data_IF_209626888902
#
_entry.id   IF_209626888902
#
_cell.length_a   1.000
_cell.length_b   1.000
_cell.length_c   1.000
_cell.angle_alpha   90.00
_cell.angle_beta   90.00
_cell.angle_gamma   90.00
#
_symmetry.space_group_name_H-M   'P 1'
#
loop_
_entity.id
_entity.type
_entity.pdbx_description
1 polymer ?
#
# COMPACT_ATOMS: atom_id res chain seq x y z
N UNK A 1 43.10 -31.77 36.54
CA UNK A 1 44.05 -31.27 35.53
C UNK A 1 43.42 -30.00 35.15
N UNK A 2 42.63 -28.74 35.77
CA UNK A 2 43.96 -27.62 35.78
C UNK A 2 44.26 -26.56 34.68
N UNK A 3 43.87 -25.61 34.96
CA UNK A 3 44.70 -24.03 34.23
C UNK A 3 43.35 -23.27 33.83
N UNK A 4 42.72 -22.21 34.65
CA UNK A 4 43.70 -21.28 35.10
C UNK A 4 44.08 -20.16 33.92
N UNK A 5 43.18 -19.26 34.11
CA UNK A 5 43.44 -18.27 34.00
C UNK A 5 44.21 -16.96 32.93
N UNK A 6 43.71 -16.09 32.10
CA UNK A 6 44.10 -14.85 32.45
C UNK A 6 42.96 -13.47 32.42
N UNK A 7 42.19 -12.83 33.00
CA UNK A 7 41.82 -11.66 32.68
C UNK A 7 43.06 -10.42 32.49
N UNK A 8 42.93 -9.71 31.84
CA UNK A 8 44.03 -8.37 31.59
C UNK A 8 43.17 -7.36 31.09
N UNK A 9 43.04 -6.55 32.61
CA UNK A 9 42.29 -5.15 32.60
C UNK A 9 43.75 -4.10 32.58
N UNK A 10 43.45 -3.21 31.31
CA UNK A 10 44.47 -2.03 31.39
C UNK A 10 43.46 -0.83 30.63
N UNK A 11 43.03 -0.05 31.34
CA UNK A 11 43.56 0.84 32.17
C UNK A 11 44.29 1.64 31.99
N UNK A 12 43.53 3.70 31.94
CA UNK A 12 43.73 4.56 32.24
C UNK A 12 44.55 5.59 30.84
N UNK A 13 43.89 6.30 30.34
CA UNK A 13 44.33 7.81 31.20
C UNK A 13 43.43 8.94 30.30
N UNK A 14 42.74 9.68 31.24
CA UNK A 14 42.45 11.04 31.56
C UNK A 14 43.39 12.05 30.70
N UNK A 15 43.35 12.54 30.08
CA UNK A 15 44.10 14.23 30.47
C UNK A 15 43.13 15.20 29.61
N UNK A 16 42.75 15.94 30.84
CA UNK A 16 42.07 17.54 30.34
C UNK A 16 43.10 18.18 29.65
N UNK A 17 42.33 19.03 29.00
CA UNK A 17 43.01 20.26 28.08
C UNK A 17 41.94 21.52 28.27
N UNK A 18 41.54 22.29 29.38
CA UNK A 18 41.37 23.21 29.54
C UNK A 18 42.07 24.13 29.02
N UNK A 19 41.49 24.80 28.16
CA UNK A 19 42.50 26.58 27.87
C UNK A 19 41.11 27.61 27.65
N UNK A 20 41.35 28.22 29.03
CA UNK A 20 40.99 29.22 29.32
C UNK A 20 41.40 30.98 27.92
N UNK A 21 40.66 31.26 28.00
CA UNK A 21 41.19 32.90 27.46
C UNK A 21 40.47 33.52 27.84
N UNK A 22 41.03 34.46 28.78
CA UNK A 22 40.50 35.51 29.38
C UNK A 22 40.17 36.82 28.60
N UNK A 23 39.12 37.79 28.72
CA UNK A 23 38.96 39.07 28.55
C UNK A 23 40.48 40.53 28.61
N UNK A 24 40.24 40.96 27.58
CA UNK A 24 40.03 42.27 27.86
C UNK A 24 39.17 43.77 27.20
N UNK A 25 38.57 43.93 28.05
CA UNK A 25 38.02 45.37 27.83
C UNK A 25 38.74 46.18 27.32
N UNK A 26 38.55 47.39 26.56
CA UNK A 26 38.86 48.82 26.46
C UNK A 26 37.57 49.60 26.27
N UNK A 27 37.44 50.75 27.00
CA UNK A 27 36.40 51.24 26.35
C UNK A 27 37.08 52.19 25.89
N UNK A 28 36.23 52.83 24.84
CA UNK A 28 36.71 53.87 23.97
C UNK A 28 35.21 54.93 23.58
N UNK A 29 34.54 56.40 24.21
CA UNK A 29 33.43 56.80 24.54
C UNK A 29 33.90 57.50 23.19
N UNK A 30 32.55 57.82 22.65
CA UNK A 30 32.95 59.13 21.18
C UNK A 30 31.81 59.19 20.12
N UNK A 31 31.06 60.71 20.97
CA UNK A 31 30.35 61.08 19.94
C UNK A 31 29.43 60.75 19.38
N UNK A 32 28.04 61.49 19.71
CA UNK A 32 27.05 61.52 19.38
C UNK A 32 26.62 61.99 17.83
N UNK A 33 25.79 61.55 17.25
CA UNK A 33 25.21 61.80 15.67
C UNK A 33 24.38 61.44 15.97
N UNK A 34 23.09 62.01 15.76
CA UNK A 34 21.62 62.07 15.90
C UNK A 34 21.34 61.86 13.92
N UNK A 35 21.07 60.61 13.49
CA UNK A 35 20.46 60.45 12.22
C UNK A 35 19.18 59.72 12.02
N UNK A 36 18.58 60.85 12.50
CA UNK A 36 16.93 60.53 11.97
C UNK A 36 17.03 59.96 10.72
N UNK A 37 17.44 58.57 10.70
CA UNK A 37 16.93 57.73 9.79
C UNK A 37 15.35 56.70 9.63
N UNK A 38 14.37 57.30 9.07
CA UNK A 38 13.47 57.07 9.32
C UNK A 38 13.27 55.54 8.47
N UNK A 39 13.94 54.20 9.12
CA UNK A 39 13.16 52.71 8.58
C UNK A 39 11.78 53.04 8.70
N UNK A 40 11.84 53.23 7.16
CA UNK A 40 10.35 52.77 6.56
C UNK A 40 10.17 51.85 6.73
N UNK A 41 9.88 51.11 7.83
CA UNK A 41 9.19 49.89 8.34
C UNK A 41 8.68 48.99 7.17
N UNK A 42 9.70 48.45 6.26
CA UNK A 42 8.94 47.15 5.23
C UNK A 42 7.90 46.59 5.98
N UNK A 43 6.73 45.96 5.80
CA UNK A 43 5.54 45.51 6.07
C UNK A 43 6.57 44.23 5.95
N UNK A 44 6.73 43.49 7.04
CA UNK A 44 7.04 41.72 6.75
C UNK A 44 5.85 41.43 5.92
N UNK A 45 5.74 40.98 4.93
CA UNK A 45 4.66 40.41 3.79
C UNK A 45 5.45 38.81 4.96
N UNK A 46 4.80 38.59 6.20
CA UNK A 46 4.79 37.06 6.36
C UNK A 46 4.16 36.43 5.02
N UNK A 47 5.01 35.66 4.44
CA UNK A 47 4.98 34.80 3.53
C UNK A 47 3.53 33.85 4.79
N UNK A 48 2.70 33.94 4.76
CA UNK A 48 1.22 33.05 5.15
C UNK A 48 1.48 31.85 3.75
N UNK A 49 2.87 31.58 3.12
CA UNK A 49 2.72 30.11 3.09
C UNK A 49 1.48 29.39 3.86
N UNK A 50 0.80 29.60 2.86
CA UNK A 50 -0.81 28.73 3.52
C UNK A 50 -0.31 27.41 3.73
N UNK A 51 0.31 27.06 4.70
CA UNK A 51 -0.58 25.61 5.28
C UNK A 51 -1.81 25.36 5.07
N UNK A 52 -2.39 24.53 3.85
CA UNK A 52 -3.52 24.10 3.56
C UNK A 52 -3.07 23.39 5.04
N UNK A 53 -3.60 23.23 6.27
CA UNK A 53 -4.04 22.67 7.40
C UNK A 53 -5.22 21.39 6.64
N UNK A 54 -4.31 20.79 6.87
CA UNK A 54 -5.03 19.20 6.26
C UNK A 54 -6.92 19.25 7.22
N UNK A 55 -7.86 19.07 6.77
CA UNK A 55 -8.90 19.08 7.53
C UNK A 55 -8.65 17.77 8.65
N UNK A 56 -8.85 18.67 10.27
CA UNK A 56 -8.89 17.63 10.94
C UNK A 56 -9.58 16.57 10.94
N UNK A 57 -10.21 16.27 10.35
CA UNK A 57 -11.09 15.34 9.51
C UNK A 57 -11.48 14.74 7.93
N UNK A 58 -10.29 14.13 7.88
CA UNK A 58 -10.99 13.66 5.92
C UNK A 58 -12.34 13.13 6.90
N UNK A 59 -13.40 13.78 5.80
CA UNK A 59 -14.85 12.78 6.01
C UNK A 59 -14.42 11.32 5.25
N UNK A 60 -15.16 10.49 6.25
CA UNK A 60 -15.48 9.27 6.32
C UNK A 60 -16.37 8.89 5.50
N UNK A 61 -15.92 8.62 4.01
CA UNK A 61 -16.73 8.73 2.94
C UNK A 61 -17.98 7.25 3.57
N UNK A 62 -19.11 7.45 3.27
CA UNK A 62 -19.85 6.64 4.10
C UNK A 62 -19.98 5.17 3.23
N UNK A 63 -20.74 4.41 3.39
CA UNK A 63 -20.63 2.62 2.84
C UNK A 63 -21.57 3.41 1.53
N UNK A 64 -22.64 3.91 1.11
CA UNK A 64 -23.24 4.37 0.35
C UNK A 64 -22.73 5.12 -0.74
N UNK A 65 -21.80 6.31 -0.49
CA UNK A 65 -20.97 7.05 -1.05
C UNK A 65 -19.97 6.22 -1.66
N UNK A 66 -18.91 4.75 -1.17
CA UNK A 66 -18.07 4.40 -1.23
C UNK A 66 -18.82 3.26 -2.52
N UNK A 67 -19.88 2.83 -2.84
CA UNK A 67 -20.43 1.83 -3.51
C UNK A 67 -20.73 2.67 -4.88
N UNK A 68 -21.60 4.01 -4.64
CA UNK A 68 -21.63 4.74 -5.49
C UNK A 68 -20.91 5.10 -6.29
N UNK A 69 -19.64 5.42 -6.20
CA UNK A 69 -17.89 5.39 -6.50
C UNK A 69 -17.70 4.55 -6.77
N UNK A 70 -17.82 3.41 -6.73
CA UNK A 70 -16.69 2.07 -7.34
C UNK A 70 -18.25 2.08 -8.72
N UNK A 71 -19.50 1.95 -8.32
CA UNK A 71 -20.13 1.82 -9.88
C UNK A 71 -19.75 2.66 -10.87
N UNK A 72 -19.61 3.86 -10.66
CA UNK A 72 -19.80 4.60 -11.04
C UNK A 72 -17.97 4.39 -12.04
N UNK A 73 -16.63 4.16 -10.66
CA UNK A 73 -15.48 3.94 -11.78
C UNK A 73 -15.28 2.23 -12.49
N UNK A 74 -16.31 1.58 -11.89
CA UNK A 74 -16.88 0.49 -12.99
C UNK A 74 -17.36 0.94 -14.47
N UNK A 75 -18.21 1.75 -14.41
CA UNK A 75 -18.72 2.11 -15.40
C UNK A 75 -17.51 2.53 -16.56
N UNK A 76 -16.62 3.69 -15.89
CA UNK A 76 -15.67 4.13 -16.59
C UNK A 76 -14.38 3.46 -16.66
N UNK A 77 -14.51 2.20 -16.09
CA UNK A 77 -13.06 1.48 -16.12
C UNK A 77 -13.89 0.38 -17.54
N UNK A 78 -15.26 -0.24 -18.24
CA UNK A 78 -15.46 -0.74 -18.82
C UNK A 78 -15.58 0.28 -20.24
N UNK A 79 -15.68 1.30 -19.79
CA UNK A 79 -15.28 2.59 -21.22
C UNK A 79 -13.79 3.32 -21.59
N UNK A 80 -13.06 3.16 -20.70
CA UNK A 80 -11.77 3.28 -21.15
C UNK A 80 -11.27 3.39 -22.15
N UNK A 81 -10.88 4.12 -23.10
CA UNK A 81 -10.87 3.55 -24.55
C UNK A 81 -9.50 3.11 -24.84
N UNK A 82 -8.07 3.22 -23.55
CA UNK A 82 -7.12 2.60 -24.04
C UNK A 82 -6.90 2.26 -22.22
N UNK A 83 -5.35 1.57 -22.22
CA UNK A 83 -4.93 0.88 -21.23
C UNK A 83 -4.61 1.75 -20.53
N UNK A 84 -3.91 2.75 -21.03
CA UNK A 84 -3.08 4.06 -19.89
C UNK A 84 -5.06 4.21 -19.16
N UNK A 85 -5.58 4.88 -19.64
CA UNK A 85 -7.09 5.71 -19.32
C UNK A 85 -7.41 4.75 -18.37
N UNK A 86 -7.64 3.10 -18.74
CA UNK A 86 -8.31 1.93 -17.99
C UNK A 86 -7.25 1.60 -16.41
N UNK A 87 -5.79 2.03 -16.58
CA UNK A 87 -4.53 1.55 -15.77
C UNK A 87 -5.23 2.76 -14.71
N UNK A 88 -5.18 4.10 -14.72
CA UNK A 88 -5.49 5.46 -14.09
C UNK A 88 -7.07 4.95 -13.29
N UNK A 89 -7.86 4.55 -14.00
CA UNK A 89 -9.04 4.75 -13.03
C UNK A 89 -8.96 3.19 -11.89
N UNK A 90 -8.33 1.82 -12.92
CA UNK A 90 -7.82 1.12 -12.15
C UNK A 90 -6.87 1.12 -10.43
N UNK A 91 -6.07 2.33 -10.54
CA UNK A 91 -5.73 2.51 -9.34
C UNK A 91 -6.55 3.33 -8.13
N UNK A 92 -7.47 3.59 -8.87
CA UNK A 92 -8.37 4.37 -8.23
C UNK A 92 -9.68 3.33 -7.42
N UNK A 93 -9.93 2.19 -8.04
CA UNK A 93 -10.74 1.28 -7.53
C UNK A 93 -9.66 0.37 -6.39
N UNK A 94 -8.89 0.29 -7.00
CA UNK A 94 -7.77 -0.08 -5.55
C UNK A 94 -7.62 0.65 -4.34
N UNK A 95 -7.60 2.23 -5.03
CA UNK A 95 -7.39 2.89 -3.47
C UNK A 95 -8.58 3.03 -2.66
N UNK A 96 -9.94 2.83 -3.56
CA UNK A 96 -11.28 2.21 -2.52
C UNK A 96 -11.44 1.16 -1.87
N UNK A 97 -11.00 -0.06 -2.26
CA UNK A 97 -10.91 -0.91 -1.94
C UNK A 97 -9.80 -0.97 -0.73
N UNK A 98 -8.51 -0.94 -0.62
CA UNK A 98 -7.43 -1.06 0.12
C UNK A 98 -7.61 0.01 1.40
N UNK A 99 -8.43 0.37 1.81
CA UNK A 99 -8.80 1.74 2.71
C UNK A 99 -9.85 0.98 3.78
N UNK A 100 -9.85 0.22 4.60
CA UNK A 100 -10.86 -0.18 5.31
C UNK A 100 -11.80 0.89 6.13
N UNK A 101 -12.41 1.20 6.91
CA UNK A 101 -13.04 2.26 7.99
C UNK A 101 -12.41 1.76 9.23
N UNK A 102 -11.76 0.47 9.46
CA UNK A 102 -10.88 0.49 10.82
C UNK A 102 -9.57 1.02 10.57
N UNK A 103 -9.60 1.23 11.62
CA UNK A 103 -7.76 2.13 11.93
C UNK A 103 -6.81 1.15 12.44
N UNK A 104 -7.46 0.05 13.51
CA UNK A 104 -6.75 -0.64 13.52
C UNK A 104 -6.47 -1.85 12.51
N UNK A 105 -7.08 -1.83 11.53
CA UNK A 105 -7.34 -3.68 10.15
C UNK A 105 -6.05 -2.27 9.51
N UNK A 106 -6.19 -1.24 8.99
CA UNK A 106 -5.20 -0.63 8.08
C UNK A 106 -4.10 0.07 9.12
N UNK A 107 -3.79 -0.43 10.00
CA UNK A 107 -2.47 -0.22 11.12
C UNK A 107 -1.86 -2.39 10.28
N UNK A 108 -2.77 -2.84 10.84
CA UNK A 108 -2.41 -4.50 10.98
C UNK A 108 -2.11 -4.43 9.19
N UNK A 109 -2.97 -4.38 8.62
CA UNK A 109 -2.84 -4.16 6.80
C UNK A 109 -0.82 -3.47 6.37
N UNK A 110 -1.14 -2.62 7.30
CA UNK A 110 0.21 -1.94 6.92
C UNK A 110 1.50 -3.16 7.18
N UNK A 111 1.57 -3.72 8.79
CA UNK A 111 1.94 -4.84 9.36
C UNK A 111 2.56 -6.38 8.33
N UNK A 112 1.05 -6.34 7.83
CA UNK A 112 0.67 -7.37 6.40
C UNK A 112 1.61 -7.03 5.49
N UNK A 113 1.96 -5.53 5.11
CA UNK A 113 2.83 -5.44 3.86
C UNK A 113 4.43 -5.59 4.29
N UNK A 114 4.74 -5.22 5.11
CA UNK A 114 6.13 -5.56 5.93
C UNK A 114 6.68 -7.11 5.84
N UNK A 115 5.32 -7.69 6.31
CA UNK A 115 5.77 -9.36 6.28
C UNK A 115 5.78 -9.99 5.01
N UNK A 116 5.05 -9.08 4.08
CA UNK A 116 5.02 -9.95 2.60
C UNK A 116 6.90 -9.83 1.72
N UNK A 117 7.17 -8.16 2.60
CA UNK A 117 8.24 -7.87 1.97
C UNK A 117 9.30 -8.70 2.38
N UNK A 118 9.21 -8.92 3.95
CA UNK A 118 10.35 -9.75 4.66
C UNK A 118 10.43 -11.28 4.24
N UNK A 119 9.07 -11.23 3.46
CA UNK A 119 8.73 -13.09 3.15
C UNK A 119 8.53 -13.48 4.27
N UNK A 120 7.90 -13.00 5.54
CA UNK A 120 7.57 -13.95 6.45
C UNK A 120 6.09 -14.25 6.54
N UNK A 121 5.63 -14.88 5.51
CA UNK A 121 4.87 -15.33 4.52
C UNK A 121 3.59 -15.55 5.98
N UNK A 122 3.85 -16.31 6.78
CA UNK A 122 3.34 -16.57 8.05
C UNK A 122 2.96 -16.00 8.93
N UNK A 123 3.53 -14.65 9.11
CA UNK A 123 3.10 -13.95 9.98
C UNK A 123 2.06 -12.75 9.26
N UNK A 124 2.30 -12.72 7.73
CA UNK A 124 1.50 -12.08 6.67
C UNK A 124 -0.20 -12.80 7.08
N UNK A 125 -0.20 -14.36 7.13
CA UNK A 125 -1.41 -15.03 7.19
C UNK A 125 -2.08 -14.75 8.83
N UNK A 126 -1.18 -14.58 9.53
CA UNK A 126 -1.71 -14.26 11.21
C UNK A 126 -2.52 -13.14 11.10
N UNK A 127 -1.54 -12.01 10.47
CA UNK A 127 -2.00 -10.55 10.69
C UNK A 127 -3.74 -10.61 10.07
N UNK A 128 -3.80 -11.29 8.59
CA UNK A 128 -4.85 -11.01 7.70
C UNK A 128 -5.79 -11.90 8.50
N UNK A 129 -5.89 -13.02 9.37
CA UNK A 129 -7.11 -13.54 9.86
C UNK A 129 -7.17 -12.73 11.05
N UNK A 130 -6.31 -12.13 11.85
CA UNK A 130 -6.53 -10.75 13.06
C UNK A 130 -7.72 -10.00 11.79
N UNK A 131 -7.45 -9.08 11.07
CA UNK A 131 -8.67 -8.70 10.22
C UNK A 131 -9.73 -8.82 9.66
N UNK A 132 -9.32 -9.71 9.38
CA UNK A 132 -10.72 -11.00 9.09
C UNK A 132 -11.82 -10.79 10.25
N UNK A 133 -10.96 -11.13 10.85
CA UNK A 133 -12.05 -11.38 12.52
C UNK A 133 -12.33 -9.79 12.82
N UNK A 134 -11.83 -9.10 12.65
CA UNK A 134 -12.21 -7.29 13.21
C UNK A 134 -13.37 -7.00 11.72
N UNK A 135 -13.18 -6.99 10.58
CA UNK A 135 -13.69 -6.57 9.81
C UNK A 135 -13.77 -7.63 8.84
N UNK A 136 -14.98 -8.34 8.85
CA UNK A 136 -15.26 -9.98 7.71
C UNK A 136 -15.55 -9.34 6.44
N UNK A 137 -16.22 -7.51 6.16
CA UNK A 137 -16.33 -7.27 5.34
C UNK A 137 -15.48 -6.39 4.56
N UNK A 138 -14.15 -6.55 4.78
CA UNK A 138 -13.00 -5.92 4.28
C UNK A 138 -12.47 -7.26 3.09
N UNK A 139 -12.94 -6.64 2.16
CA UNK A 139 -12.29 -7.83 1.46
C UNK A 139 -10.86 -7.30 0.33
N UNK A 140 -10.45 -7.02 0.34
CA UNK A 140 -9.03 -6.62 0.48
C UNK A 140 -8.52 -7.37 1.32
N UNK A 141 -8.29 -7.75 3.05
CA UNK A 141 -8.00 -8.47 3.45
C UNK A 141 -7.79 -10.11 3.11
N UNK A 142 -9.40 -10.50 2.33
CA UNK A 142 -9.65 -11.59 1.55
C UNK A 142 -8.84 -11.95 0.62
N UNK A 143 -8.48 -10.76 0.11
CA UNK A 143 -7.84 -11.22 -1.56
C UNK A 143 -6.09 -11.09 -1.45
N UNK A 144 -5.39 -10.63 0.36
CA UNK A 144 -4.48 -10.57 0.35
C UNK A 144 -3.93 -12.07 0.94
N UNK A 145 -4.91 -12.36 1.58
CA UNK A 145 -4.59 -13.97 1.99
C UNK A 145 -5.10 -15.25 0.44
N UNK A 146 -5.54 -14.74 -0.50
CA UNK A 146 -5.86 -15.53 -0.74
C UNK A 146 -4.60 -15.79 -1.94
N UNK A 147 -3.95 -14.73 -2.17
CA UNK A 147 -2.74 -14.64 -2.96
C UNK A 147 -1.43 -15.02 -2.50
N UNK A 148 -1.11 -14.91 -1.06
CA UNK A 148 -0.65 -15.38 -0.44
C UNK A 148 -0.54 -16.75 -0.16
N UNK A 149 -1.72 -17.71 0.20
CA UNK A 149 -2.07 -18.84 -0.07
C UNK A 149 -1.75 -19.08 -1.91
N UNK A 150 -1.81 -18.82 -2.50
CA UNK A 150 -1.83 -19.05 -3.99
C UNK A 150 -0.34 -19.22 -3.81
N UNK A 151 0.37 -18.22 -3.73
CA UNK A 151 2.02 -18.52 -3.39
C UNK A 151 2.71 -19.52 -2.79
N UNK A 152 1.92 -20.33 -1.70
CA UNK A 152 2.40 -21.18 -0.99
C UNK A 152 1.61 -22.71 -1.58
N UNK A 153 1.06 -22.90 -2.96
CA UNK A 153 0.47 -23.34 -3.46
C UNK A 153 -0.46 -24.30 -2.69
N UNK A 154 -1.36 -23.42 -1.26
CA UNK A 154 -2.35 -23.79 -1.03
C UNK A 154 -3.82 -23.39 -1.58
N UNK A 155 -4.25 -23.95 -2.43
CA UNK A 155 -5.18 -23.15 -3.62
C UNK A 155 -6.85 -23.29 -2.61
N UNK A 156 -6.59 -24.99 -1.91
CA UNK A 156 -7.83 -24.86 -1.52
C UNK A 156 -8.01 -23.89 -0.42
N UNK A 157 -7.10 -23.31 0.32
CA UNK A 157 -7.80 -21.56 1.09
C UNK A 157 -7.65 -20.55 0.23
N UNK A 158 -6.82 -20.89 -1.09
CA UNK A 158 -6.96 -19.52 -1.59
C UNK A 158 -8.36 -19.56 -2.51
N UNK A 159 -9.08 -20.12 -2.99
CA UNK A 159 -10.21 -20.63 -3.21
C UNK A 159 -11.04 -20.25 -2.37
N UNK A 160 -11.00 -20.98 -1.04
CA UNK A 160 -12.05 -20.06 0.08
C UNK A 160 -12.52 -18.61 -0.19
N UNK A 161 -11.28 -18.06 0.16
CA UNK A 161 -11.05 -16.63 0.23
C UNK A 161 -11.11 -16.11 -0.90
N UNK A 162 -11.17 -16.60 -2.03
CA UNK A 162 -12.08 -16.01 -3.52
C UNK A 162 -13.33 -16.25 -3.28
N UNK A 163 -13.67 -17.26 -2.80
CA UNK A 163 -15.52 -16.85 -3.18
C UNK A 163 -15.63 -15.79 -2.09
N UNK A 164 -15.10 -15.47 -0.60
CA UNK A 164 -15.74 -14.73 0.17
C UNK A 164 -15.70 -13.68 -0.72
N UNK A 165 -14.29 -12.66 -1.57
CA UNK A 165 -14.29 -12.02 -1.85
C UNK A 165 -15.17 -12.28 -2.94
N UNK A 166 -15.82 -12.80 -4.02
CA UNK A 166 -16.78 -12.66 -4.95
C UNK A 166 -18.09 -12.84 -4.62
N UNK A 167 -18.49 -13.27 -3.58
CA UNK A 167 -19.58 -12.92 -2.55
C UNK A 167 -19.92 -11.40 -2.39
N UNK A 168 -19.00 -10.53 -1.83
CA UNK A 168 -18.86 -8.89 -1.27
C UNK A 168 -18.81 -8.78 -2.52
N UNK A 169 -18.17 -8.91 -3.70
CA UNK A 169 -17.53 -7.82 -4.99
C UNK A 169 -17.34 -8.34 -6.00
N UNK A 170 -18.51 -9.33 -6.66
CA UNK A 170 -18.82 -9.77 -7.83
C UNK A 170 -18.06 -9.54 -8.73
N UNK A 171 -17.58 -7.75 -9.32
CA UNK A 171 -16.86 -7.67 -9.94
C UNK A 171 -15.21 -7.36 -9.76
N UNK A 172 -14.95 -8.25 -8.91
CA UNK A 172 -13.38 -7.90 -8.43
C UNK A 172 -12.65 -8.76 -9.07
N UNK A 173 -12.07 -8.17 -9.96
CA UNK A 173 -10.79 -8.22 -11.26
C UNK A 173 -10.06 -9.03 -10.74
N UNK A 174 -8.99 -8.64 -9.83
CA UNK A 174 -8.01 -9.43 -8.87
C UNK A 174 -8.51 -10.94 -8.95
N UNK A 175 -9.39 -11.16 -8.12
CA UNK A 175 -10.08 -12.32 -7.39
C UNK A 175 -10.26 -13.20 -8.54
N UNK A 176 -10.77 -12.73 -9.98
CA UNK A 176 -11.30 -13.49 -10.89
C UNK A 176 -9.97 -13.76 -11.88
N UNK A 177 -9.53 -12.87 -11.84
CA UNK A 177 -7.92 -13.45 -12.83
C UNK A 177 -7.34 -14.76 -11.79
N UNK A 178 -7.02 -14.00 -10.22
CA UNK A 178 -6.61 -15.31 -9.40
C UNK A 178 -7.44 -16.67 -9.53
N UNK A 179 -8.69 -16.75 -9.50
CA UNK A 179 -9.55 -17.85 -9.76
C UNK A 179 -8.82 -18.71 -11.12
N UNK A 180 -9.13 -17.84 -12.35
CA UNK A 180 -8.74 -18.19 -13.32
C UNK A 180 -7.17 -19.13 -13.55
N UNK A 181 -6.09 -17.96 -12.77
CA UNK A 181 -5.17 -19.02 -12.67
C UNK A 181 -4.74 -20.34 -11.88
N UNK A 182 -5.71 -20.31 -10.46
CA UNK A 182 -5.91 -21.85 -10.07
C UNK A 182 -6.54 -22.74 -10.70
N UNK A 183 -7.51 -22.76 -11.01
CA UNK A 183 -7.96 -23.30 -12.30
C UNK A 183 -7.18 -23.74 -13.38
N UNK A 184 -6.18 -23.13 -13.87
CA UNK A 184 -5.57 -23.82 -14.89
C UNK A 184 -4.43 -24.08 -14.13
N UNK A 185 -3.83 -24.13 -13.01
CA UNK A 185 -2.75 -25.03 -12.74
C UNK A 185 -3.21 -26.04 -11.85
N UNK A 186 -4.64 -26.32 -11.68
CA UNK A 186 -5.39 -27.41 -11.52
C UNK A 186 -5.61 -28.06 -12.74
N UNK A 187 -5.38 -27.79 -13.56
CA UNK A 187 -5.68 -28.34 -15.03
C UNK A 187 -7.29 -28.45 -15.60
N UNK A 188 -7.91 -27.40 -15.11
CA UNK A 188 -9.18 -27.10 -15.22
C UNK A 188 -9.01 -25.50 -16.15
N UNK A 189 -8.45 -25.89 -17.72
CA UNK A 189 -8.52 -24.88 -18.60
C UNK A 189 -10.04 -24.42 -19.27
N UNK A 190 -11.16 -25.33 -18.90
CA UNK A 190 -12.33 -24.81 -19.85
C UNK A 190 -12.96 -23.62 -18.82
N UNK A 191 -13.17 -24.22 -17.24
CA UNK A 191 -13.67 -23.06 -16.33
C UNK A 191 -12.32 -22.12 -16.21
N UNK A 192 -11.13 -21.90 -16.38
CA UNK A 192 -9.96 -21.29 -16.35
C UNK A 192 -10.53 -20.08 -17.55
N UNK A 193 -11.03 -20.78 -18.91
CA UNK A 193 -10.91 -19.65 -19.71
C UNK A 193 -12.44 -18.68 -19.35
N UNK A 194 -13.79 -19.75 -19.06
CA UNK A 194 -14.79 -18.75 -18.78
C UNK A 194 -14.51 -17.65 -17.56
N UNK A 195 -13.83 -18.14 -16.80
CA UNK A 195 -13.44 -17.02 -15.31
C UNK A 195 -12.96 -15.95 -16.15
N UNK A 196 -11.58 -16.37 -16.89
CA UNK A 196 -11.02 -15.05 -17.60
C UNK A 196 -12.02 -14.11 -18.77
N UNK A 197 -12.63 -14.50 -19.46
CA UNK A 197 -13.84 -13.86 -19.81
C UNK A 197 -14.38 -13.23 -19.05
N UNK A 198 -14.83 -13.31 -18.29
CA UNK A 198 -15.70 -12.94 -16.50
C UNK A 198 -14.82 -11.74 -16.10
N UNK A 199 -13.24 -12.21 -16.41
CA UNK A 199 -12.40 -10.59 -15.71
C UNK A 199 -12.67 -9.75 -16.36
N UNK A 200 -12.30 -9.95 -17.97
CA UNK A 200 -11.91 -9.40 -19.23
C UNK A 200 -13.51 -8.25 -19.43
N UNK A 201 -14.64 -8.89 -19.01
CA UNK A 201 -16.14 -8.17 -19.35
C UNK A 201 -16.21 -7.51 -17.88
N UNK A 202 -15.27 -7.35 -17.27
CA UNK A 202 -15.18 -6.30 -15.59
C UNK A 202 -14.34 -5.25 -16.10
N UNK A 203 -13.15 -5.64 -16.84
CA UNK A 203 -11.91 -4.98 -16.73
C UNK A 203 -11.17 -5.32 -18.16
N UNK A 204 -11.72 -4.31 -19.22
CA UNK A 204 -11.66 -5.12 -20.96
C UNK A 204 -9.87 -4.70 -21.42
N UNK A 205 -9.24 -4.40 -20.40
CA UNK A 205 -7.93 -4.15 -20.79
C UNK A 205 -7.33 -4.14 -18.95
N UNK A 206 -7.62 -5.80 -18.70
CA UNK A 206 -6.53 -6.27 -17.92
C UNK A 206 -5.31 -7.08 -18.15
N UNK A 207 -4.38 -6.49 -17.96
CA UNK A 207 -3.22 -7.00 -18.53
C UNK A 207 -3.10 -8.39 -18.48
N UNK A 208 -2.04 -9.43 -19.54
CA UNK A 208 -2.04 -11.07 -19.60
C UNK A 208 -3.12 -11.36 -19.87
N UNK A 209 -4.47 -10.87 -19.65
CA UNK A 209 -6.10 -11.70 -19.28
C UNK A 209 -5.97 -11.91 -21.24
N UNK A 210 -6.11 -11.22 -22.07
CA UNK A 210 -6.21 -11.47 -23.17
C UNK A 210 -5.33 -12.51 -23.60
N UNK A 211 -4.20 -12.76 -23.55
CA UNK A 211 -3.34 -13.86 -23.95
C UNK A 211 -3.30 -15.00 -23.27
N UNK A 212 -3.76 -15.05 -22.14
CA UNK A 212 -4.39 -16.17 -21.48
C UNK A 212 -5.39 -16.79 -21.96
N UNK A 213 -6.25 -16.07 -22.61
CA UNK A 213 -7.74 -16.12 -23.31
C UNK A 213 -7.38 -17.08 -24.89
N UNK A 214 -6.38 -16.28 -25.44
CA UNK A 214 -5.89 -16.70 -26.81
C UNK A 214 -5.31 -17.91 -26.70
N UNK A 215 -4.07 -18.39 -26.09
CA UNK A 215 -4.21 -19.37 -25.92
C UNK A 215 -4.93 -20.34 -25.25
N UNK A 216 -5.72 -20.83 -24.10
CA UNK A 216 -6.73 -21.37 -23.57
C UNK A 216 -7.77 -21.79 -24.62
N UNK A 217 -8.07 -20.85 -25.56
CA UNK A 217 -8.93 -21.09 -26.29
C UNK A 217 -8.89 -21.81 -27.34
N UNK A 218 -7.12 -21.59 -28.34
CA UNK A 218 -6.53 -22.87 -29.00
C UNK A 218 -6.44 -24.11 -28.32
N UNK A 219 -6.29 -24.33 -26.66
CA UNK A 219 -6.20 -25.50 -25.94
C UNK A 219 -7.64 -26.56 -25.98
N UNK A 220 -8.57 -25.73 -25.68
CA UNK A 220 -9.45 -25.84 -25.38
C UNK A 220 -10.59 -25.76 -26.51
N UNK A 221 -10.80 -25.40 -27.63
CA UNK A 221 -11.77 -25.37 -28.79
C UNK A 221 -11.26 -25.79 -29.60
N UNK A 222 -10.29 -26.00 -29.58
CA UNK A 222 -9.58 -26.59 -31.25
C UNK A 222 -9.18 -25.01 -31.47
N UNK A 223 -8.04 -25.51 -33.13
CA UNK A 223 -7.69 -24.14 -33.51
C UNK A 223 -8.70 -24.70 -35.06
N UNK A 224 -9.28 -23.19 -35.09
CA UNK A 224 -10.38 -22.92 -36.36
C UNK A 224 -9.19 -23.45 -37.74
N UNK A 225 -9.44 -24.02 -38.52
CA UNK A 225 -8.75 -24.64 -39.34
C UNK A 225 -9.03 -23.76 -40.67
#
# INVERSE_FOLDING_TARGET
>A
MTSRLAVVVCGSRLTRMVRRFRVSALVALGAATLCMAACLAAPALAQQGGFVDAPDKVPRLSRADRLNNLDFLFGALKAAPDATAAKAIEDRIWAVWIVSPSDTANLLMTRVKTAVETKDLALAVQLLDAIIAIRPDYVEAWNRRATINYMRKDFERSLADIRQILAREPRHFGALAGLGLILQELGDDKRALEIYRRALAVHPHLPRIPDLIKSLTEKVEGRDI
#
